data_IF_917264639614
#
_entry.id   IF_917264639614
#
_cell.length_a   1.000
_cell.length_b   1.000
_cell.length_c   1.000
_cell.angle_alpha   90.00
_cell.angle_beta   90.00
_cell.angle_gamma   90.00
#
_symmetry.space_group_name_H-M   'P 1'
#
loop_
_entity.id
_entity.type
_entity.pdbx_description
1 polymer ?
#
# COMPACT_ATOMS: atom_id res chain seq x y z
N UNK A 1 33.96 -23.61 11.35
CA UNK A 1 34.57 -22.45 10.08
C UNK A 1 33.19 -22.52 9.35
N UNK A 2 32.07 -22.80 9.20
CA UNK A 2 30.78 -22.13 8.06
C UNK A 2 30.40 -21.20 8.73
N UNK A 3 29.81 -21.20 9.92
CA UNK A 3 29.14 -19.61 10.15
C UNK A 3 29.75 -18.71 10.20
N UNK A 4 31.36 -18.40 9.99
CA UNK A 4 31.87 -17.33 10.07
C UNK A 4 32.16 -16.14 8.65
N UNK A 5 31.45 -16.70 7.54
CA UNK A 5 31.38 -16.33 6.56
C UNK A 5 30.18 -14.88 6.71
N UNK A 6 28.60 -15.51 6.45
CA UNK A 6 27.45 -14.56 6.65
C UNK A 6 28.18 -13.68 8.09
N UNK A 7 28.51 -13.48 8.93
CA UNK A 7 28.52 -13.01 10.24
C UNK A 7 29.64 -11.59 9.11
N UNK A 8 30.90 -12.25 9.10
CA UNK A 8 31.32 -11.52 8.34
C UNK A 8 31.10 -10.37 7.18
N UNK A 9 29.98 -10.97 6.54
CA UNK A 9 29.17 -10.80 5.36
C UNK A 9 28.23 -8.81 6.25
N UNK A 10 27.55 -9.52 7.00
CA UNK A 10 26.85 -8.81 7.92
C UNK A 10 27.64 -7.47 8.58
N UNK A 11 29.11 -8.10 8.79
CA UNK A 11 29.27 -6.79 9.68
C UNK A 11 30.23 -5.78 8.34
N UNK A 12 30.59 -6.39 7.29
CA UNK A 12 31.18 -5.62 6.00
C UNK A 12 30.28 -4.83 5.75
N UNK A 13 28.69 -5.30 5.99
CA UNK A 13 27.52 -3.91 5.13
C UNK A 13 27.42 -3.37 6.36
N UNK A 14 27.50 -3.34 7.66
CA UNK A 14 27.12 -2.69 8.61
C UNK A 14 28.12 -1.31 8.62
N UNK A 15 29.47 -1.44 7.78
CA UNK A 15 30.81 -0.41 8.02
C UNK A 15 30.32 0.10 6.66
N UNK A 16 29.65 -0.21 5.64
CA UNK A 16 29.52 0.56 4.51
C UNK A 16 28.21 2.07 5.00
N UNK A 17 27.27 1.59 5.79
CA UNK A 17 26.53 2.73 6.31
C UNK A 17 27.30 3.70 7.14
N UNK A 18 28.74 3.54 7.67
CA UNK A 18 29.15 4.42 8.07
C UNK A 18 30.05 5.72 7.59
N UNK A 19 29.70 5.97 6.26
CA UNK A 19 29.87 7.04 5.58
C UNK A 19 28.80 8.28 5.96
N UNK A 20 29.22 9.43 6.31
CA UNK A 20 28.24 10.12 6.86
C UNK A 20 27.43 10.70 5.31
N UNK A 21 26.12 9.83 5.31
CA UNK A 21 25.34 10.32 4.29
C UNK A 21 24.26 10.96 4.84
N UNK A 22 24.02 12.22 3.67
CA UNK A 22 22.93 12.96 4.13
C UNK A 22 21.35 11.94 4.30
N UNK A 23 21.43 11.83 6.26
CA UNK A 23 19.98 11.04 6.34
C UNK A 23 18.70 11.99 7.14
N UNK A 24 17.83 11.35 6.53
CA UNK A 24 16.80 12.27 7.25
C UNK A 24 15.62 10.35 7.19
N UNK A 25 15.50 10.97 8.77
CA UNK A 25 14.20 10.10 8.94
C UNK A 25 12.52 11.15 8.73
N UNK A 26 11.65 10.82 8.16
CA UNK A 26 10.41 11.05 8.15
C UNK A 26 9.49 10.48 8.37
N UNK A 27 8.39 11.37 8.86
CA UNK A 27 7.30 10.57 9.41
C UNK A 27 6.05 11.47 8.55
N UNK A 28 5.37 10.39 7.32
CA UNK A 28 4.26 10.85 6.84
C UNK A 28 2.97 10.19 7.31
N UNK A 29 1.78 11.18 7.52
CA UNK A 29 0.72 10.65 7.67
C UNK A 29 -0.37 11.08 6.72
N UNK A 30 -0.69 9.89 6.34
CA UNK A 30 -1.66 9.79 4.86
C UNK A 30 -3.39 9.66 5.00
N UNK A 31 -4.25 10.15 4.52
CA UNK A 31 -5.48 9.89 4.22
C UNK A 31 -5.90 9.88 2.75
N UNK A 32 -6.27 9.11 2.25
CA UNK A 32 -6.92 9.04 1.05
C UNK A 32 -8.05 8.18 0.61
N UNK A 33 -8.10 7.14 -0.93
CA UNK A 33 -9.19 6.35 -1.08
C UNK A 33 -8.56 5.24 -0.92
N UNK A 34 -9.65 3.93 -1.13
CA UNK A 34 -9.37 2.98 -1.48
C UNK A 34 -10.40 2.28 -2.34
N UNK A 35 -9.93 1.60 -3.69
CA UNK A 35 -11.22 1.14 -4.03
C UNK A 35 -10.55 -0.65 -4.37
N UNK A 36 -11.20 -1.06 -4.80
CA UNK A 36 -11.23 -2.92 -5.07
C UNK A 36 -11.16 -3.55 -6.43
N UNK A 37 -10.37 -4.09 -6.96
CA UNK A 37 -10.84 -4.94 -8.10
C UNK A 37 -10.23 -6.43 -7.76
N UNK A 38 -11.19 -6.96 -7.98
CA UNK A 38 -11.08 -8.59 -7.83
C UNK A 38 -12.09 -9.07 -8.84
N UNK A 39 -12.35 -10.54 -8.30
CA UNK A 39 -13.50 -11.28 -9.00
C UNK A 39 -14.78 -11.12 -8.63
N UNK A 40 -15.06 -10.18 -7.71
CA UNK A 40 -17.01 -9.63 -7.38
C UNK A 40 -16.76 -7.94 -7.83
N UNK A 41 -15.62 -6.67 -8.08
CA UNK A 41 -15.06 -5.39 -8.79
C UNK A 41 -14.89 -5.50 -9.60
N UNK A 42 -15.23 -5.50 -10.79
CA UNK A 42 -14.68 -5.59 -11.93
C UNK A 42 -13.45 -4.40 -12.49
N UNK A 43 -12.98 -4.17 -13.04
CA UNK A 43 -11.95 -3.00 -13.54
C UNK A 43 -12.23 -2.10 -14.49
N UNK A 44 -14.22 -1.51 -13.92
CA UNK A 44 -14.57 -0.46 -14.78
C UNK A 44 -14.65 0.53 -13.63
N UNK A 45 -14.01 1.59 -14.46
CA UNK A 45 -13.68 2.80 -13.69
C UNK A 45 -15.29 3.57 -12.74
N UNK A 46 -15.96 3.68 -13.73
CA UNK A 46 -17.09 4.32 -12.93
C UNK A 46 -17.56 3.44 -12.24
N UNK A 47 -17.63 2.05 -11.99
CA UNK A 47 -18.23 1.32 -10.68
C UNK A 47 -16.81 1.53 -9.46
N UNK A 48 -15.66 1.53 -9.61
CA UNK A 48 -14.39 2.12 -9.24
C UNK A 48 -14.88 3.13 -7.96
N UNK A 49 -15.52 4.51 -8.96
CA UNK A 49 -15.37 5.54 -8.49
C UNK A 49 -16.38 5.62 -7.67
N UNK A 50 -17.82 5.04 -7.87
CA UNK A 50 -18.87 4.55 -7.15
C UNK A 50 -18.40 3.75 -5.62
N UNK A 51 -17.75 2.98 -5.87
CA UNK A 51 -17.08 2.48 -4.51
C UNK A 51 -15.78 2.70 -3.64
N UNK A 52 -15.30 3.73 -3.97
CA UNK A 52 -14.16 4.87 -3.28
C UNK A 52 -14.96 4.28 -1.67
N UNK A 53 -13.74 3.97 -0.97
CA UNK A 53 -13.76 4.72 0.45
C UNK A 53 -13.07 4.67 1.27
N UNK A 54 -12.87 5.70 1.81
CA UNK A 54 -11.76 6.35 2.81
C UNK A 54 -10.81 5.44 3.60
N UNK A 55 -9.63 5.58 3.28
CA UNK A 55 -8.18 4.67 3.84
C UNK A 55 -7.59 5.95 4.44
N UNK A 56 -6.72 5.44 5.91
CA UNK A 56 -6.06 6.24 6.45
C UNK A 56 -4.48 5.78 6.75
N UNK A 57 -3.30 6.52 6.84
CA UNK A 57 -2.30 5.45 7.19
C UNK A 57 -0.96 6.72 7.89
N UNK A 58 -0.44 5.35 8.10
CA UNK A 58 1.10 6.46 8.06
C UNK A 58 2.37 5.56 7.58
N UNK A 59 3.22 6.58 7.45
CA UNK A 59 4.86 5.92 6.81
C UNK A 59 5.87 6.35 7.53
N UNK A 60 6.85 5.79 8.29
CA UNK A 60 7.75 5.65 8.84
C UNK A 60 9.09 5.51 7.57
N UNK A 61 9.86 6.69 7.21
CA UNK A 61 10.81 6.04 6.23
C UNK A 61 12.10 6.97 6.42
N UNK A 62 13.27 5.90 6.37
CA UNK A 62 14.65 6.80 6.21
C UNK A 62 15.35 6.97 4.76
N UNK A 63 15.75 8.11 4.76
CA UNK A 63 16.27 8.72 3.40
C UNK A 63 18.02 8.33 3.37
N UNK A 64 18.42 7.54 2.65
CA UNK A 64 19.82 8.18 2.24
C UNK A 64 20.07 8.59 1.35
N UNK A 65 20.83 9.77 1.74
CA UNK A 65 21.53 10.14 0.33
C UNK A 65 20.08 10.99 -0.02
N UNK A 66 19.90 11.88 -1.41
CA UNK A 66 19.05 12.79 -2.22
C UNK A 66 17.88 11.60 -2.77
N UNK A 67 17.86 10.90 -3.02
CA UNK A 67 16.68 9.54 -3.77
C UNK A 67 16.36 8.52 -3.18
N UNK A 68 17.14 7.79 -2.57
CA UNK A 68 16.75 6.18 -1.83
C UNK A 68 16.13 6.35 -0.73
N UNK A 69 14.98 5.90 -0.66
CA UNK A 69 14.26 6.33 0.90
C UNK A 69 14.14 4.49 1.44
N UNK A 70 13.92 3.84 2.83
CA UNK A 70 13.31 3.03 2.92
C UNK A 70 12.32 2.56 4.73
N UNK A 71 11.67 2.35 4.23
CA UNK A 71 10.30 2.39 5.44
C UNK A 71 9.53 1.11 5.68
N UNK A 72 8.76 1.68 6.36
CA UNK A 72 7.56 0.62 6.54
C UNK A 72 6.33 1.30 7.03
N UNK A 73 5.27 1.26 6.23
CA UNK A 73 3.98 1.87 6.18
C UNK A 73 2.65 1.04 6.67
N UNK A 74 1.86 1.37 7.58
CA UNK A 74 0.56 0.31 7.84
C UNK A 74 -0.21 1.51 7.48
N UNK A 75 -1.28 0.64 7.43
CA UNK A 75 -2.72 1.30 6.31
C UNK A 75 -3.71 0.64 6.98
N UNK A 76 -5.22 1.53 7.16
CA UNK A 76 -6.06 1.34 7.56
C UNK A 76 -7.47 1.70 6.61
N UNK A 77 -8.27 0.73 6.06
CA UNK A 77 -9.61 1.20 4.90
C UNK A 77 -10.41 0.05 5.16
N UNK A 78 -11.19 0.34 4.31
CA UNK A 78 -12.30 -0.23 4.11
C UNK A 78 -12.65 -0.22 2.78
N UNK A 79 -13.07 -1.52 2.59
CA UNK A 79 -13.34 -1.33 0.86
C UNK A 79 -15.59 -1.63 0.98
N UNK A 80 -15.73 -1.71 -0.13
CA UNK A 80 -16.95 -1.77 -0.60
C UNK A 80 -17.43 -1.93 -2.14
N UNK A 81 -17.63 -3.00 -2.67
CA UNK A 81 -18.33 -3.65 -3.93
C UNK A 81 -19.77 -4.48 -3.57
N UNK A 82 -20.66 -3.34 -4.74
CA UNK A 82 -21.78 -4.04 -5.16
C UNK A 82 -21.94 -4.66 -6.62
N UNK A 83 -22.09 -5.38 -6.82
CA UNK A 83 -22.49 -6.77 -8.03
C UNK A 83 -23.39 -5.52 -9.07
N UNK A 84 -24.57 -5.12 -8.24
CA UNK A 84 -25.53 -4.35 -9.48
C UNK A 84 -24.69 -3.62 -10.22
N UNK A 85 -23.71 -2.99 -9.36
CA UNK A 85 -22.54 -1.58 -10.03
C UNK A 85 -21.64 -2.01 -11.45
N UNK A 86 -21.60 -3.76 -11.03
CA UNK A 86 -20.88 -4.26 -12.35
C UNK A 86 -21.68 -5.37 -13.30
N UNK A 87 -21.44 -5.38 -14.70
CA UNK A 87 -21.79 -6.05 -15.33
C UNK A 87 -21.91 -7.85 -14.79
N UNK A 88 -21.78 -8.26 -13.81
CA UNK A 88 -21.72 -9.62 -13.12
C UNK A 88 -22.94 -10.33 -12.74
N UNK A 89 -23.03 -11.66 -13.02
CA UNK A 89 -23.95 -12.51 -12.91
C UNK A 89 -25.14 -12.85 -12.00
N UNK A 90 -24.49 -12.06 -10.94
CA UNK A 90 -25.08 -11.83 -9.50
C UNK A 90 -25.98 -10.47 -9.13
N UNK A 91 -27.15 -10.25 -9.24
CA UNK A 91 -27.40 -9.09 -8.47
C UNK A 91 -27.66 -8.97 -7.25
N UNK A 92 -27.56 -8.03 -6.25
CA UNK A 92 -28.03 -7.63 -5.13
C UNK A 92 -26.82 -8.30 -4.03
N UNK A 93 -25.43 -8.38 -4.38
CA UNK A 93 -24.63 -8.92 -3.15
C UNK A 93 -23.92 -7.81 -3.14
N UNK A 94 -24.25 -6.76 -1.48
CA UNK A 94 -23.03 -6.24 -1.15
C UNK A 94 -21.64 -6.78 -0.64
N UNK A 95 -21.24 -6.21 -0.69
CA UNK A 95 -19.55 -6.73 0.33
C UNK A 95 -18.92 -5.51 0.87
N UNK A 96 -18.51 -5.39 2.09
CA UNK A 96 -17.95 -4.68 2.73
C UNK A 96 -16.52 -5.49 3.44
N UNK A 97 -15.92 -4.64 3.51
CA UNK A 97 -14.48 -5.73 3.63
C UNK A 97 -13.70 -4.75 4.69
N UNK A 98 -12.97 -4.48 5.79
CA UNK A 98 -11.87 -3.94 6.69
C UNK A 98 -10.86 -4.73 6.66
N UNK A 99 -9.84 -3.67 6.18
CA UNK A 99 -8.46 -4.26 5.94
C UNK A 99 -7.49 -3.55 6.61
N UNK A 100 -6.65 -3.88 7.48
CA UNK A 100 -4.99 -3.63 7.99
C UNK A 100 -4.99 -4.36 6.99
N UNK A 101 -3.33 -3.07 6.51
CA UNK A 101 -2.03 -3.45 6.05
C UNK A 101 -0.80 -2.74 6.67
N UNK A 102 0.54 -3.78 6.41
CA UNK A 102 1.80 -3.37 6.80
C UNK A 102 2.63 -3.85 6.41
N UNK A 103 3.41 -2.78 5.39
CA UNK A 103 4.39 -3.16 4.50
C UNK A 103 5.91 -2.60 4.95
N UNK A 104 6.72 -3.04 4.33
CA UNK A 104 7.97 -2.47 3.99
C UNK A 104 7.73 -1.75 2.82
N UNK A 105 8.72 -0.26 2.92
CA UNK A 105 8.60 0.59 1.55
C UNK A 105 10.16 0.96 1.12
N UNK A 106 10.01 0.49 -0.25
CA UNK A 106 11.34 1.37 -1.05
C UNK A 106 10.88 2.69 -1.53
N UNK A 107 11.64 3.36 -1.81
CA UNK A 107 11.10 4.87 -2.55
C UNK A 107 12.11 5.50 -3.22
N UNK A 108 12.27 5.85 -4.83
CA UNK A 108 12.93 6.46 -4.98
C UNK A 108 12.75 7.78 -5.85
N UNK A 109 13.38 8.99 -5.40
CA UNK A 109 12.94 10.16 -5.90
C UNK A 109 13.71 10.38 -7.13
N UNK A 110 13.28 10.98 -8.61
CA UNK A 110 13.45 11.11 -9.62
C UNK A 110 14.52 12.27 -10.16
N UNK A 111 13.97 13.40 -8.92
CA UNK A 111 14.92 14.54 -8.56
C UNK A 111 15.48 14.38 -7.07
N UNK A 112 16.29 14.69 -7.21
CA UNK A 112 17.70 14.77 -5.90
C UNK A 112 16.90 15.94 -4.71
N UNK A 113 16.34 15.83 -4.14
CA UNK A 113 15.37 16.03 -2.68
C UNK A 113 15.82 16.25 -1.47
N UNK A 114 15.46 17.02 -0.19
CA UNK A 114 16.44 16.76 0.70
C UNK A 114 16.75 18.14 1.09
N UNK A 115 17.63 18.47 2.58
CA UNK A 115 17.92 19.90 3.29
C UNK A 115 18.99 20.04 2.47
N UNK A 116 19.51 19.71 2.06
CA UNK A 116 20.51 20.27 0.95
C UNK A 116 20.82 20.32 -0.13
N UNK A 117 19.61 19.98 -1.35
CA UNK A 117 19.17 20.29 -2.17
C UNK A 117 17.80 21.00 -2.07
N UNK A 118 17.98 22.46 -1.75
CA UNK A 118 17.31 23.21 -1.88
C UNK A 118 16.62 24.25 -3.00
N UNK A 119 17.34 23.49 -4.25
CA UNK A 119 16.99 24.07 -5.70
C UNK A 119 15.54 23.47 -5.81
N UNK A 120 15.32 21.62 -5.70
CA UNK A 120 14.21 21.25 -6.06
C UNK A 120 13.55 21.26 -5.20
N UNK A 121 12.09 22.15 -4.85
CA UNK A 121 11.17 22.03 -4.06
C UNK A 121 9.91 20.87 -4.30
N UNK A 122 9.87 20.08 -5.31
CA UNK A 122 9.23 19.21 -5.35
C UNK A 122 10.12 17.95 -6.03
N UNK A 123 9.58 16.98 -5.95
CA UNK A 123 9.99 15.48 -6.90
C UNK A 123 8.96 14.80 -7.22
N UNK A 124 8.98 13.94 -8.53
CA UNK A 124 8.24 13.01 -8.36
C UNK A 124 8.84 11.48 -7.93
N UNK A 125 8.34 10.54 -7.67
CA UNK A 125 8.79 9.45 -7.17
C UNK A 125 8.23 8.40 -7.47
N UNK A 126 9.25 7.39 -7.77
CA UNK A 126 7.90 5.85 -7.28
C UNK A 126 8.70 5.16 -5.91
N UNK A 127 7.49 4.16 -6.06
CA UNK A 127 7.79 3.09 -4.68
C UNK A 127 7.37 1.83 -4.99
N UNK A 128 7.72 1.10 -4.43
CA UNK A 128 7.37 -0.45 -3.82
C UNK A 128 7.38 -1.08 -2.79
N UNK A 129 6.16 -1.62 -2.37
CA UNK A 129 6.15 -2.47 -1.02
C UNK A 129 5.58 -3.93 -1.00
N UNK A 130 6.26 -4.37 0.15
CA UNK A 130 5.69 -6.16 0.52
C UNK A 130 5.58 -5.92 1.81
N UNK A 131 4.36 -7.01 1.84
CA UNK A 131 3.85 -6.96 3.50
C UNK A 131 2.94 -7.93 3.73
N UNK A 132 1.81 -7.73 4.38
CA UNK A 132 1.14 -8.62 4.64
C UNK A 132 -0.40 -7.44 4.94
N UNK A 133 -1.39 -7.57 4.68
CA UNK A 133 -2.98 -7.29 4.89
C UNK A 133 -3.40 -8.41 5.31
N UNK A 134 -4.46 -7.91 6.67
CA UNK A 134 -5.53 -8.63 7.68
C UNK A 134 -6.76 -8.04 6.48
N UNK A 135 -7.95 -8.65 6.40
CA UNK A 135 -8.91 -8.58 6.18
C UNK A 135 -9.93 -9.01 6.69
N UNK A 136 -11.48 -8.36 6.95
CA UNK A 136 -12.33 -8.78 7.59
C UNK A 136 -13.55 -8.91 6.77
N UNK A 137 -14.18 -10.04 6.28
CA UNK A 137 -15.11 -9.44 4.87
C UNK A 137 -16.60 -9.73 5.95
N UNK A 138 -17.74 -9.15 5.49
CA UNK A 138 -18.92 -9.10 5.90
C UNK A 138 -19.88 -8.96 4.68
N UNK A 139 -21.10 -9.23 4.40
CA UNK A 139 -21.93 -9.67 3.68
C UNK A 139 -23.74 -9.76 4.07
N UNK A 140 -24.65 -9.59 3.35
CA UNK A 140 -25.70 -9.42 3.41
C UNK A 140 -26.07 -10.79 3.03
N UNK A 141 -26.92 -10.94 3.76
CA UNK A 141 -27.18 -12.91 4.67
C UNK A 141 -28.20 -13.50 3.53
N UNK A 142 -29.29 -12.15 3.09
CA UNK A 142 -30.49 -12.91 2.35
C UNK A 142 -30.60 -13.42 0.74
N UNK A 143 -29.36 -14.05 -0.04
CA UNK A 143 -29.22 -13.80 -1.13
C UNK A 143 -28.62 -15.90 -0.81
N UNK A 144 -29.73 -16.82 -1.99
CA UNK A 144 -29.19 -17.87 -2.25
C UNK A 144 -27.82 -17.33 -3.18
N UNK A 145 -26.99 -18.59 -2.94
CA UNK A 145 -25.71 -18.49 -3.50
C UNK A 145 -25.68 -19.65 -4.14
N UNK A 146 -24.84 -19.64 -5.72
CA UNK A 146 -24.46 -20.72 -6.52
C UNK A 146 -23.47 -21.77 -5.49
N UNK A 147 -24.04 -23.01 -5.98
CA UNK A 147 -23.35 -24.24 -5.04
C UNK A 147 -21.77 -24.13 -5.05
N UNK A 148 -21.13 -23.47 -6.04
CA UNK A 148 -20.05 -23.30 -6.35
C UNK A 148 -18.59 -22.68 -5.84
N UNK A 149 -19.66 -21.81 -4.76
CA UNK A 149 -18.96 -20.42 -4.04
C UNK A 149 -19.12 -20.93 -2.66
N UNK A 150 -17.91 -20.92 -2.23
CA UNK A 150 -17.54 -20.85 -0.54
C UNK A 150 -17.10 -19.61 0.07
N UNK A 151 -18.07 -19.17 0.97
CA UNK A 151 -17.55 -17.90 1.69
C UNK A 151 -16.46 -18.20 3.16
N UNK A 152 -15.85 -17.64 3.48
CA UNK A 152 -15.25 -17.73 4.35
C UNK A 152 -15.54 -16.10 5.32
N UNK A 153 -16.08 -16.02 6.31
CA UNK A 153 -16.35 -14.60 6.51
C UNK A 153 -15.18 -14.53 8.10
N UNK A 154 -14.30 -14.90 7.85
CA UNK A 154 -13.34 -15.08 9.03
C UNK A 154 -12.32 -13.87 8.73
N UNK A 155 -11.36 -13.83 9.66
CA UNK A 155 -10.19 -12.74 9.58
C UNK A 155 -9.43 -13.75 8.39
N UNK A 156 -9.10 -12.94 7.29
CA UNK A 156 -7.82 -13.20 6.65
C UNK A 156 -6.40 -12.72 6.50
N UNK A 157 -5.30 -13.42 6.58
CA UNK A 157 -4.25 -12.59 6.50
C UNK A 157 -3.32 -13.32 5.03
N UNK A 158 -3.22 -12.24 4.13
CA UNK A 158 -2.68 -12.11 3.08
C UNK A 158 -0.87 -11.89 2.49
N UNK A 159 -0.19 -12.25 1.82
CA UNK A 159 0.64 -11.26 1.82
C UNK A 159 0.57 -10.21 0.84
N UNK A 160 1.61 -9.34 0.29
CA UNK A 160 0.74 -8.30 -0.32
C UNK A 160 1.67 -7.84 -1.24
N UNK A 161 1.93 -7.44 -2.65
CA UNK A 161 2.92 -6.93 -3.34
C UNK A 161 2.44 -5.42 -4.33
N UNK A 162 2.90 -4.44 -3.55
CA UNK A 162 2.25 -3.08 -4.28
C UNK A 162 3.16 -2.22 -4.85
N UNK A 163 3.36 -1.10 -5.11
CA UNK A 163 4.01 -0.11 -5.69
C UNK A 163 2.84 1.09 -5.84
N UNK A 164 3.86 2.23 -6.62
CA UNK A 164 2.80 3.39 -6.82
C UNK A 164 3.60 4.68 -7.46
N UNK A 165 3.03 5.45 -7.85
CA UNK A 165 3.68 7.24 -8.24
C UNK A 165 3.41 8.06 -7.14
N UNK A 166 4.31 8.95 -6.84
CA UNK A 166 3.58 10.12 -6.04
C UNK A 166 4.66 11.62 -6.22
N UNK A 167 4.32 12.39 -5.84
CA UNK A 167 5.03 13.63 -6.08
C UNK A 167 5.14 14.16 -4.68
N UNK A 168 5.82 14.61 -4.52
CA UNK A 168 6.13 15.18 -3.21
C UNK A 168 6.74 17.03 -3.00
N UNK A 169 6.44 17.96 -2.80
CA UNK A 169 6.65 19.23 -2.72
C UNK A 169 6.41 19.72 -1.16
N UNK A 170 8.27 20.30 -1.41
CA UNK A 170 8.26 21.01 0.28
C UNK A 170 7.66 22.07 0.60
N UNK A 171 7.10 22.71 2.00
CA UNK A 171 6.52 23.61 2.39
C UNK A 171 7.53 24.37 3.37
N UNK A 172 8.38 23.65 4.00
CA UNK A 172 9.14 24.00 4.61
C UNK A 172 10.74 23.53 4.72
N UNK A 173 11.18 23.57 5.63
CA UNK A 173 12.64 22.48 5.71
C UNK A 173 12.38 21.48 6.36
N UNK A 174 11.27 21.19 7.38
CA UNK A 174 10.87 20.27 7.90
C UNK A 174 9.30 19.96 7.38
N UNK A 175 8.56 20.73 6.85
CA UNK A 175 7.48 20.06 5.93
C UNK A 175 7.52 19.89 4.99
N UNK A 176 6.50 18.62 4.01
CA UNK A 176 6.24 18.59 2.75
C UNK A 176 5.16 17.94 2.59
N UNK A 177 4.32 17.94 1.65
CA UNK A 177 3.13 17.25 1.11
C UNK A 177 3.16 16.18 -0.12
N UNK A 178 2.46 15.74 -0.06
CA UNK A 178 2.66 14.15 -0.68
C UNK A 178 1.18 14.26 -1.50
N UNK A 179 1.23 13.96 -2.96
CA UNK A 179 -0.24 12.77 -3.41
C UNK A 179 0.59 11.66 -4.15
N UNK A 180 -0.15 10.67 -3.75
CA UNK A 180 0.31 9.22 -4.32
C UNK A 180 -0.81 8.80 -5.17
N UNK A 181 -0.59 8.15 -5.64
CA UNK A 181 -1.55 7.01 -6.30
C UNK A 181 -0.88 5.33 -6.19
N UNK A 182 -1.61 4.47 -5.48
CA UNK A 182 -1.16 3.18 -5.53
C UNK A 182 -1.79 1.95 -5.67
N UNK A 183 -1.49 1.18 -5.93
CA UNK A 183 -1.94 -0.06 -6.32
C UNK A 183 -1.13 -1.66 -5.33
N UNK A 184 -1.70 -2.13 -4.87
CA UNK A 184 -1.11 -3.34 -4.25
C UNK A 184 -2.04 -4.55 -4.78
N UNK A 185 -1.23 -5.60 -5.28
CA UNK A 185 -1.96 -6.79 -5.69
C UNK A 185 -1.64 -7.99 -4.44
N UNK A 186 -2.81 -8.67 -4.35
CA UNK A 186 -3.38 -9.69 -2.69
C UNK A 186 -3.24 -10.81 -4.10
N UNK A 187 -2.24 -11.68 -3.62
CA UNK A 187 -2.33 -13.34 -4.40
C UNK A 187 -3.66 -14.62 -3.43
N UNK A 188 -4.23 -14.66 -4.49
CA UNK A 188 -5.65 -15.13 -3.93
C UNK A 188 -6.39 -14.35 -3.55
N UNK A 189 -7.95 -15.09 -3.35
CA UNK A 189 -9.36 -14.64 -3.72
C UNK A 189 -9.28 -14.42 -1.68
N UNK A 190 -8.47 -14.03 -1.10
CA UNK A 190 -8.42 -13.99 0.46
C UNK A 190 -8.74 -12.72 0.82
N UNK A 191 -8.91 -11.55 0.24
CA UNK A 191 -9.33 -10.19 0.53
C UNK A 191 -10.69 -9.84 0.84
N UNK A 192 -11.45 -10.66 -0.39
CA UNK A 192 -12.94 -10.88 -0.29
C UNK A 192 -13.52 -11.88 0.67
N UNK A 193 -12.70 -12.55 0.95
CA UNK A 193 -13.14 -14.14 1.81
C UNK A 193 -14.00 -14.81 0.78
N UNK A 194 -13.74 -14.74 -1.00
CA UNK A 194 -14.72 -15.63 -1.61
C UNK A 194 -13.86 -16.60 -2.43
N UNK A 195 -14.21 -17.41 -2.08
CA UNK A 195 -13.57 -18.81 -3.12
C UNK A 195 -14.61 -19.48 -4.28
N UNK A 196 -14.02 -19.12 -5.19
CA UNK A 196 -14.56 -19.64 -6.61
C UNK A 196 -13.46 -21.09 -7.05
N UNK A 197 -14.33 -21.96 -7.03
CA UNK A 197 -13.47 -23.08 -7.55
C UNK A 197 -12.48 -22.99 -8.81
N UNK A 198 -13.04 -22.40 -9.42
CA UNK A 198 -12.27 -22.27 -11.02
C UNK A 198 -11.15 -21.22 -10.98
N UNK A 199 -11.45 -20.23 -10.93
CA UNK A 199 -9.92 -18.95 -11.10
C UNK A 199 -9.67 -18.37 -9.49
N UNK A 200 -8.08 -18.51 -9.03
CA UNK A 200 -7.69 -17.66 -8.46
C UNK A 200 -7.32 -16.59 -8.90
N UNK A 201 -7.79 -15.43 -9.25
CA UNK A 201 -7.49 -14.16 -9.81
C UNK A 201 -6.47 -13.46 -8.63
N UNK A 202 -5.91 -12.71 -8.92
CA UNK A 202 -5.02 -11.51 -7.94
C UNK A 202 -5.91 -10.55 -7.50
N UNK A 203 -6.75 -10.41 -6.04
CA UNK A 203 -7.21 -9.25 -5.55
C UNK A 203 -6.29 -7.87 -5.49
N UNK A 204 -6.81 -6.90 -6.07
CA UNK A 204 -5.88 -5.01 -6.20
C UNK A 204 -6.73 -4.24 -5.42
N UNK A 205 -6.15 -4.10 -4.67
CA UNK A 205 -5.99 -2.85 -4.03
C UNK A 205 -5.76 -1.19 -4.42
N UNK A 206 -6.13 -0.07 -5.23
CA UNK A 206 -6.03 0.49 -5.63
C UNK A 206 -6.57 1.94 -4.87
N UNK A 207 -6.07 3.03 -5.14
CA UNK A 207 -6.36 4.35 -4.37
C UNK A 207 -5.58 5.53 -4.75
N UNK A 208 -5.90 6.54 -4.41
CA UNK A 208 -4.90 8.17 -4.27
C UNK A 208 -5.05 8.14 -2.59
N UNK A 209 -3.81 8.43 -2.88
CA UNK A 209 -3.65 9.36 -0.73
C UNK A 209 -3.21 10.70 -1.02
N UNK A 210 -3.25 11.92 -0.09
CA UNK A 210 -2.62 12.82 0.67
C UNK A 210 -1.74 12.69 1.90
N UNK A 211 -0.72 13.40 1.39
CA UNK A 211 0.18 12.96 3.05
C UNK A 211 0.55 13.78 3.03
N UNK A 212 1.17 14.16 4.40
CA UNK A 212 2.13 15.29 5.16
C UNK A 212 3.36 14.52 5.84
N UNK A 213 3.92 15.05 5.75
CA UNK A 213 5.63 14.74 5.76
C UNK A 213 5.94 15.87 6.67
N UNK A 214 6.82 15.02 8.46
CA UNK A 214 7.35 15.87 8.84
C UNK A 214 9.73 15.22 8.86
N UNK A 215 9.82 15.85 8.60
CA UNK A 215 11.25 15.57 8.46
C UNK A 215 12.00 15.74 9.20
N UNK A 216 12.91 14.67 10.32
CA UNK A 216 13.41 14.89 11.13
C UNK A 216 14.86 14.53 10.83
N UNK A 217 15.99 15.59 10.63
CA UNK A 217 17.28 15.55 10.92
C UNK A 217 18.31 14.94 11.36
N UNK A 218 18.74 14.10 11.01
CA UNK A 218 20.31 13.87 11.88
C UNK A 218 21.17 14.51 11.48
N UNK A 219 22.33 15.21 12.56
CA UNK A 219 23.34 15.39 12.41
C UNK A 219 24.45 14.35 12.35
#
# INVERSE_FOLDING_TARGET
>A
MRFLLPVALLALSSSAFAQRSLQSLNLNIHVGSSSHVGDFATGDINAMLQEVRPALGAEFSFYTGSRWGFGAEADYGTLYANNANHKGSFTGVELNTKYVSSAARITYHLLPYGKYWKRNGATPYIFGTTGIVMSQSSYMEDIAYPTNITFDPGTNISATLGGGLGFKMRHTEHLSSTVEWYTTAVPGDELEGWHTAEDATWDRLTGLRLGLIYAFYTW
#
